data_IF_562371985427
#
_entry.id   IF_562371985427
#
_cell.length_a   1.000
_cell.length_b   1.000
_cell.length_c   1.000
_cell.angle_alpha   90.00
_cell.angle_beta   90.00
_cell.angle_gamma   90.00
#
_symmetry.space_group_name_H-M   'P 1'
#
loop_
_entity.id
_entity.type
_entity.pdbx_description
1 polymer ?
#
# COMPACT_ATOMS: atom_id res chain seq x y z
N UNK A 1 -5.43 22.42 -14.68
CA UNK A 1 -4.90 20.45 -14.70
C UNK A 1 -4.18 20.32 -13.62
N UNK A 2 -4.67 19.94 -12.55
CA UNK A 2 -4.49 19.26 -11.56
C UNK A 2 -2.58 18.42 -11.54
N UNK A 3 -2.22 18.30 -10.73
CA UNK A 3 -0.98 18.13 -10.37
C UNK A 3 -1.06 16.22 -10.92
N UNK A 4 -2.19 15.46 -10.35
CA UNK A 4 -2.06 14.23 -10.54
C UNK A 4 -2.83 13.74 -11.61
N UNK A 5 -3.09 14.93 -12.68
CA UNK A 5 -3.31 14.01 -13.82
C UNK A 5 -2.35 14.44 -14.86
N UNK A 6 -1.71 15.35 -14.81
CA UNK A 6 -0.04 15.59 -15.28
C UNK A 6 0.40 14.33 -14.93
N UNK A 7 1.12 14.23 -13.82
CA UNK A 7 2.15 12.97 -13.25
C UNK A 7 1.19 11.24 -13.99
N UNK A 8 -0.01 11.58 -14.06
CA UNK A 8 -0.71 10.34 -14.10
C UNK A 8 -0.46 10.37 -15.91
N UNK A 9 -0.34 11.31 -16.91
CA UNK A 9 0.19 11.40 -18.24
C UNK A 9 1.24 11.12 -18.16
N UNK A 10 2.03 11.42 -17.81
CA UNK A 10 3.75 11.27 -17.80
C UNK A 10 4.14 9.41 -18.00
N UNK A 11 3.43 9.36 -16.69
CA UNK A 11 3.13 7.56 -16.33
C UNK A 11 3.01 6.78 -17.38
N UNK A 12 1.82 7.24 -17.55
CA UNK A 12 1.02 6.24 -18.86
C UNK A 12 2.13 6.30 -20.03
N UNK A 13 2.79 7.59 -20.72
CA UNK A 13 3.24 7.38 -21.45
C UNK A 13 4.77 6.57 -21.96
N UNK A 14 5.21 6.28 -20.00
CA UNK A 14 6.34 5.13 -20.00
C UNK A 14 5.95 3.88 -20.23
N UNK A 15 4.78 3.56 -19.37
CA UNK A 15 4.04 2.68 -19.50
C UNK A 15 3.18 1.50 -20.19
N UNK A 16 3.02 2.87 -21.27
CA UNK A 16 2.03 2.33 -22.47
C UNK A 16 2.59 1.16 -23.59
N UNK A 17 3.91 1.79 -23.91
CA UNK A 17 4.50 0.22 -24.67
C UNK A 17 4.68 -0.69 -24.07
N UNK A 18 4.48 -0.68 -22.63
CA UNK A 18 4.84 -2.27 -21.96
C UNK A 18 3.12 -2.78 -21.85
N UNK A 19 2.52 -2.11 -21.70
CA UNK A 19 0.74 -2.71 -21.62
C UNK A 19 0.74 -3.15 -23.13
N UNK A 20 1.03 -2.40 -24.03
CA UNK A 20 0.81 -2.94 -25.67
C UNK A 20 1.71 -3.90 -25.61
N UNK A 21 2.76 -4.44 -25.28
CA UNK A 21 3.88 -5.99 -25.47
C UNK A 21 3.06 -7.14 -24.33
N UNK A 22 2.12 -6.64 -23.31
CA UNK A 22 1.28 -7.44 -22.36
C UNK A 22 0.07 -8.03 -23.15
N UNK A 23 -0.38 -6.61 -24.05
CA UNK A 23 -1.50 -7.36 -24.97
C UNK A 23 -1.42 -8.41 -25.63
N UNK A 24 -0.53 -7.89 -26.08
CA UNK A 24 0.26 -9.18 -27.92
C UNK A 24 0.82 -10.47 -27.13
N UNK A 25 1.24 -10.25 -25.90
CA UNK A 25 1.66 -11.43 -25.15
C UNK A 25 0.43 -12.16 -24.41
N UNK A 26 -0.89 -11.38 -24.62
CA UNK A 26 -1.79 -12.21 -23.98
C UNK A 26 -1.71 -12.34 -22.14
N UNK A 27 -0.84 -11.90 -22.06
CA UNK A 27 -1.05 -11.30 -19.91
C UNK A 27 -2.48 -10.61 -19.84
N UNK A 28 -2.86 -11.13 -18.90
CA UNK A 28 -4.51 -10.35 -18.23
C UNK A 28 -4.15 -9.39 -16.63
N UNK A 29 -4.98 -9.29 -16.46
CA UNK A 29 -4.82 -7.71 -15.50
C UNK A 29 -4.87 -8.66 -14.52
N UNK A 30 -5.58 -9.17 -14.03
CA UNK A 30 -5.50 -10.33 -12.54
C UNK A 30 -4.29 -11.18 -12.84
N UNK A 31 -3.45 -11.38 -13.51
CA UNK A 31 -1.95 -11.46 -13.88
C UNK A 31 -0.68 -10.49 -13.49
N UNK A 32 -1.07 -9.45 -13.97
CA UNK A 32 -0.60 -8.25 -13.52
C UNK A 32 -0.35 -8.13 -12.03
N UNK A 33 -1.66 -8.26 -11.37
CA UNK A 33 -2.21 -8.10 -10.16
C UNK A 33 -1.39 -9.25 -9.07
N UNK A 34 -1.55 -10.33 -9.66
CA UNK A 34 -1.06 -11.36 -8.54
C UNK A 34 0.62 -10.78 -8.64
N UNK A 35 1.05 -11.05 -9.66
CA UNK A 35 2.64 -10.61 -9.84
C UNK A 35 2.87 -9.04 -8.68
N UNK A 36 2.05 -8.10 -8.60
CA UNK A 36 2.37 -7.09 -7.75
C UNK A 36 2.27 -7.56 -6.23
N UNK A 37 1.33 -8.84 -6.17
CA UNK A 37 1.34 -8.98 -4.72
C UNK A 37 2.50 -10.01 -4.28
N UNK A 38 2.66 -10.87 -5.40
CA UNK A 38 4.19 -11.82 -5.48
C UNK A 38 5.30 -10.38 -4.71
N UNK A 39 5.01 -9.60 -5.58
CA UNK A 39 6.81 -8.54 -5.08
C UNK A 39 6.33 -8.27 -3.71
N UNK A 40 5.34 -7.80 -3.35
CA UNK A 40 5.25 -7.06 -2.13
C UNK A 40 4.92 -8.51 -1.03
N UNK A 41 5.27 -9.76 -1.47
CA UNK A 41 5.63 -11.02 -0.55
C UNK A 41 7.17 -11.10 -0.29
N UNK A 42 7.54 -10.77 -2.03
CA UNK A 42 9.16 -10.76 -1.31
C UNK A 42 9.95 -9.70 -0.63
N UNK A 43 9.04 -8.24 -1.21
CA UNK A 43 9.63 -7.27 -0.32
C UNK A 43 9.60 -7.46 1.47
N UNK A 44 8.44 -8.47 1.38
CA UNK A 44 8.14 -8.68 3.04
C UNK A 44 9.43 -10.05 3.43
N UNK A 45 9.24 -10.60 2.81
CA UNK A 45 10.82 -11.45 2.87
C UNK A 45 12.26 -10.78 3.20
N UNK A 46 12.04 -9.90 2.72
CA UNK A 46 13.43 -9.16 2.73
C UNK A 46 13.80 -8.66 3.91
N UNK A 47 12.36 -7.77 4.09
CA UNK A 47 12.28 -7.06 5.94
C UNK A 47 12.48 -8.28 6.74
N UNK A 48 11.16 -9.61 6.90
CA UNK A 48 12.17 -10.88 7.58
C UNK A 48 13.54 -11.27 7.87
N UNK A 49 13.97 -11.30 6.35
CA UNK A 49 15.59 -11.37 6.39
C UNK A 49 16.53 -10.09 6.97
N UNK A 50 16.11 -9.50 6.99
CA UNK A 50 16.60 -7.64 7.57
C UNK A 50 16.71 -8.22 9.25
N UNK A 51 15.09 -8.43 9.88
CA UNK A 51 15.56 -9.06 11.14
C UNK A 51 16.27 -9.75 11.53
N UNK A 52 16.12 -11.27 11.21
CA UNK A 52 17.44 -12.10 10.85
C UNK A 52 18.98 -11.82 11.03
N UNK A 53 19.18 -10.36 10.22
CA UNK A 53 20.32 -9.86 10.34
C UNK A 53 20.79 -9.37 11.66
N UNK A 54 19.52 -8.61 11.70
CA UNK A 54 19.38 -7.59 13.06
C UNK A 54 19.89 -8.91 14.00
N UNK A 55 18.96 -9.94 14.36
CA UNK A 55 19.59 -10.82 15.51
C UNK A 55 21.30 -11.57 15.11
N UNK A 56 21.57 -11.40 14.27
CA UNK A 56 23.00 -12.13 13.92
C UNK A 56 23.86 -10.75 14.40
N UNK A 57 23.73 -9.83 14.75
CA UNK A 57 24.75 -8.83 14.81
C UNK A 57 25.02 -7.85 13.69
N UNK A 58 24.58 -7.97 12.17
CA UNK A 58 24.70 -7.72 11.18
C UNK A 58 23.65 -6.19 11.41
N UNK A 59 24.45 -5.18 11.62
CA UNK A 59 22.95 -4.15 11.43
C UNK A 59 22.97 -3.62 10.22
N UNK A 60 24.31 -3.37 9.67
CA UNK A 60 24.75 -2.50 8.40
C UNK A 60 23.68 -3.10 7.11
N UNK A 61 23.80 -4.93 7.45
CA UNK A 61 23.54 -5.74 6.05
C UNK A 61 21.68 -5.30 6.40
N UNK A 62 21.31 -5.36 7.45
CA UNK A 62 19.93 -5.53 7.78
C UNK A 62 19.06 -4.30 7.57
N UNK A 63 19.62 -3.04 7.74
CA UNK A 63 19.47 -1.75 7.22
C UNK A 63 19.68 -1.85 5.52
N UNK A 64 20.57 -2.50 4.83
CA UNK A 64 20.53 -2.85 3.17
C UNK A 64 19.07 -3.07 2.69
N UNK A 65 19.01 -3.97 3.86
CA UNK A 65 17.35 -5.41 3.32
C UNK A 65 16.37 -4.17 3.61
N UNK A 66 16.36 -3.23 4.52
CA UNK A 66 15.49 -2.55 5.02
C UNK A 66 15.11 -1.92 3.46
N UNK A 67 15.80 -1.23 3.35
CA UNK A 67 16.22 -0.17 1.78
C UNK A 67 15.84 -0.98 0.46
N UNK A 68 16.02 -2.48 0.40
CA UNK A 68 15.91 -3.13 -0.80
C UNK A 68 14.54 -3.14 -0.78
N UNK A 69 13.85 -4.20 0.65
CA UNK A 69 12.42 -4.17 0.67
C UNK A 69 11.24 -3.12 0.78
N UNK A 70 11.38 -1.35 1.16
CA UNK A 70 11.02 -0.28 0.16
C UNK A 70 11.15 -0.07 -1.39
N UNK A 71 12.42 -0.41 -1.68
CA UNK A 71 12.26 -0.42 -3.49
C UNK A 71 11.65 -1.28 -4.19
N UNK A 72 11.71 -2.39 -3.21
CA UNK A 72 10.84 -3.83 -3.75
C UNK A 72 9.37 -3.38 -3.38
N UNK A 73 8.70 -2.57 -2.80
CA UNK A 73 7.61 -2.59 -2.62
C UNK A 73 7.35 -1.29 -3.85
N UNK A 74 8.28 -0.35 -3.66
CA UNK A 74 7.86 0.76 -5.44
C UNK A 74 7.73 0.02 -6.68
N UNK A 75 7.97 -0.95 -6.76
CA UNK A 75 8.60 -1.48 -8.04
C UNK A 75 7.31 -2.75 -8.02
N UNK A 76 6.78 -3.12 -7.24
CA UNK A 76 5.42 -3.78 -7.06
C UNK A 76 4.28 -2.88 -7.48
N UNK A 77 4.37 -1.91 -6.56
CA UNK A 77 3.65 -0.80 -6.66
C UNK A 77 3.34 -0.10 -8.50
N UNK A 78 3.91 -0.41 -9.19
CA UNK A 78 4.11 0.18 -10.82
C UNK A 78 2.84 -0.89 -11.38
N UNK A 79 3.09 -2.67 -10.84
CA UNK A 79 2.13 -3.53 -11.43
C UNK A 79 0.65 -3.43 -11.11
N UNK A 80 0.26 -2.47 -9.94
CA UNK A 80 -0.78 -1.91 -9.36
C UNK A 80 -1.28 -0.65 -10.71
N UNK A 81 -0.41 0.14 -10.58
CA UNK A 81 -1.02 0.86 -12.15
C UNK A 81 -1.12 0.24 -13.08
N UNK A 82 -0.31 -0.95 -13.67
CA UNK A 82 -0.47 -1.54 -14.83
C UNK A 82 -1.62 -2.40 -14.91
N UNK A 83 -2.31 -2.85 -13.97
CA UNK A 83 -3.47 -3.92 -14.30
C UNK A 83 -4.55 -2.81 -14.68
N UNK A 84 -4.54 -2.05 -13.56
CA UNK A 84 -6.15 -1.05 -14.22
C UNK A 84 -6.01 -0.49 -15.41
N UNK A 85 -4.52 -0.17 -15.72
CA UNK A 85 -4.53 0.51 -17.10
C UNK A 85 -4.75 -0.71 -18.17
N UNK A 86 -4.15 -1.99 -18.30
CA UNK A 86 -4.18 -3.02 -19.05
C UNK A 86 -5.73 -3.54 -19.47
N UNK A 87 -6.65 -3.75 -18.09
CA UNK A 87 -7.80 -3.77 -18.26
C UNK A 87 -8.41 -2.84 -19.23
N UNK A 88 -8.38 -1.38 -19.00
CA UNK A 88 -9.17 -0.35 -19.82
C UNK A 88 -8.80 -0.86 -21.26
N UNK A 89 -7.17 -0.83 -21.23
CA UNK A 89 -6.85 -1.09 -23.20
C UNK A 89 -7.08 -2.28 -23.52
N UNK A 90 -6.85 -3.61 -22.88
CA UNK A 90 -8.09 -4.98 -23.66
C UNK A 90 -8.91 -4.96 -23.36
N UNK A 91 -9.86 -3.61 -22.86
CA UNK A 91 -10.95 -4.45 -23.07
C UNK A 91 -11.47 -5.52 -21.75
N UNK A 92 -10.43 -6.12 -21.23
CA UNK A 92 -10.52 -7.07 -20.33
C UNK A 92 -11.09 -6.66 -18.46
N UNK A 93 -11.69 -5.62 -18.43
CA UNK A 93 -12.27 -4.98 -17.37
C UNK A 93 -13.66 -5.84 -16.49
N UNK A 94 -13.19 -6.47 -15.92
CA UNK A 94 -14.64 -6.89 -15.02
C UNK A 94 -14.67 -7.46 -13.81
N UNK A 95 -15.87 -7.39 -13.17
CA UNK A 95 -16.14 -7.56 -11.64
C UNK A 95 -15.29 -8.46 -10.42
N UNK A 96 -15.29 -9.03 -11.37
CA UNK A 96 -14.04 -10.41 -10.31
C UNK A 96 -12.90 -9.72 -10.04
N UNK A 97 -12.40 -9.16 -11.65
CA UNK A 97 -10.94 -8.46 -11.83
C UNK A 97 -11.05 -7.25 -10.61
N UNK A 98 -11.53 -6.07 -10.25
CA UNK A 98 -12.04 -5.58 -9.03
C UNK A 98 -11.94 -5.91 -8.16
N UNK A 99 -12.90 -7.08 -7.78
CA UNK A 99 -12.66 -8.04 -6.60
C UNK A 99 -11.10 -8.48 -6.50
N UNK A 100 -10.84 -9.29 -6.89
CA UNK A 100 -9.48 -9.75 -7.10
C UNK A 100 -8.61 -8.15 -6.61
N UNK A 101 -8.08 -7.42 -7.75
CA UNK A 101 -7.21 -5.85 -7.10
C UNK A 101 -7.26 -5.99 -5.95
N UNK A 102 -8.62 -5.34 -5.53
CA UNK A 102 -8.93 -3.99 -4.15
C UNK A 102 -8.65 -5.53 -3.04
N UNK A 103 -8.63 -6.58 -2.81
CA UNK A 103 -8.73 -7.60 -2.41
C UNK A 103 -6.96 -7.97 -2.12
N UNK A 104 -6.54 -8.30 -3.18
CA UNK A 104 -5.12 -8.38 -2.94
C UNK A 104 -3.70 -7.26 -2.45
N UNK A 105 -4.56 -6.28 -3.34
CA UNK A 105 -4.51 -4.66 -2.53
C UNK A 105 -4.20 -4.68 -1.22
N UNK A 106 -4.67 -5.16 -0.47
CA UNK A 106 -5.30 -5.33 1.27
C UNK A 106 -3.78 -6.27 2.03
N UNK A 107 -3.87 -7.17 1.54
CA UNK A 107 -2.56 -8.31 1.62
C UNK A 107 -1.81 -7.84 1.24
N UNK A 108 -1.13 -7.05 -0.18
CA UNK A 108 -0.20 -6.81 -0.12
C UNK A 108 0.50 -5.38 1.07
N UNK A 109 -0.45 -5.03 1.21
CA UNK A 109 -0.19 -3.61 2.14
C UNK A 109 -0.17 -4.31 3.78
N UNK A 110 -0.91 -5.20 4.20
CA UNK A 110 -0.77 -6.29 5.14
C UNK A 110 -0.01 -6.50 5.51
N UNK A 111 0.93 -7.79 4.42
CA UNK A 111 1.97 -8.02 4.64
C UNK A 111 3.19 -7.40 4.94
N UNK A 112 3.25 -6.42 3.88
CA UNK A 112 4.39 -5.52 3.95
C UNK A 112 4.55 -4.63 5.37
N UNK A 113 3.66 -4.40 5.88
CA UNK A 113 3.73 -3.77 7.13
C UNK A 113 4.24 -4.20 8.24
N UNK A 114 3.26 -5.50 8.19
CA UNK A 114 3.93 -7.16 9.01
C UNK A 114 5.26 -7.14 8.98
N UNK A 115 6.04 -7.09 7.91
CA UNK A 115 7.33 -7.55 7.77
C UNK A 115 8.07 -6.36 8.27
N UNK A 116 7.78 -5.39 7.99
CA UNK A 116 8.78 -3.88 8.87
C UNK A 116 8.24 -3.88 10.36
N UNK A 117 7.10 -4.34 10.98
CA UNK A 117 6.69 -4.62 12.47
C UNK A 117 7.90 -5.67 12.82
N UNK A 118 8.31 -6.97 12.21
CA UNK A 118 9.24 -7.64 12.41
C UNK A 118 10.60 -7.15 12.48
N UNK A 119 11.20 -6.06 11.92
CA UNK A 119 12.35 -5.64 11.83
C UNK A 119 12.45 -4.95 13.37
N UNK A 120 11.17 -4.06 13.63
CA UNK A 120 11.41 -3.38 15.12
C UNK A 120 11.79 -4.22 16.12
N UNK A 121 10.61 -4.99 16.20
CA UNK A 121 10.66 -6.16 17.50
C UNK A 121 12.03 -6.97 17.34
N UNK A 122 12.93 -7.12 16.09
CA UNK A 122 14.42 -7.50 16.35
C UNK A 122 15.24 -6.41 16.44
N UNK A 123 15.28 -5.37 16.77
CA UNK A 123 15.89 -4.26 16.90
C UNK A 123 15.27 -3.87 18.26
N UNK A 124 14.54 -4.42 19.06
CA UNK A 124 13.86 -4.24 20.30
C UNK A 124 13.42 -3.03 20.52
N UNK A 125 12.88 -2.79 19.37
CA UNK A 125 11.39 -1.29 19.43
C UNK A 125 10.57 -1.43 19.45
N UNK A 126 9.92 -2.10 20.82
CA UNK A 126 8.56 -3.06 21.04
C UNK A 126 7.16 -2.11 20.18
N UNK A 127 7.68 -0.70 21.00
CA UNK A 127 6.46 0.12 20.82
C UNK A 127 6.47 0.96 19.12
N UNK A 128 7.44 0.97 18.76
CA UNK A 128 7.56 1.25 16.52
C UNK A 128 6.92 -0.27 16.47
N UNK A 129 7.12 -1.36 16.85
CA UNK A 129 5.92 -2.32 16.64
C UNK A 129 4.59 -2.53 16.99
N UNK A 130 4.00 -2.02 17.98
CA UNK A 130 2.71 -1.85 18.27
C UNK A 130 2.50 -0.67 17.38
N UNK A 131 3.13 -0.02 17.31
CA UNK A 131 2.64 1.49 16.28
C UNK A 131 2.24 1.07 14.84
N UNK A 132 3.31 0.37 13.98
CA UNK A 132 2.93 -0.29 13.09
C UNK A 132 1.66 -1.18 13.08
N UNK A 133 1.40 -1.91 13.97
CA UNK A 133 0.15 -2.67 13.94
C UNK A 133 -0.81 -1.79 14.26
N UNK A 134 -0.98 -0.86 14.84
CA UNK A 134 -1.55 0.52 14.79
C UNK A 134 -1.73 1.00 13.21
N UNK A 135 -0.85 1.36 12.47
CA UNK A 135 -1.12 1.60 11.28
C UNK A 135 -1.68 0.33 10.05
N UNK A 136 -1.27 -1.02 10.53
CA UNK A 136 -2.27 -2.26 9.90
C UNK A 136 -3.66 -2.14 10.20
N UNK A 137 -3.69 -1.86 11.43
CA UNK A 137 -5.53 -1.47 11.44
C UNK A 137 -6.27 -0.51 10.95
N UNK A 138 -5.50 0.76 11.00
CA UNK A 138 -5.98 1.98 10.48
C UNK A 138 -6.07 1.72 9.10
N UNK A 139 -5.18 1.00 8.41
CA UNK A 139 -5.30 1.38 6.81
C UNK A 139 -6.32 0.00 6.15
N UNK A 140 -6.20 -1.23 7.31
CA UNK A 140 -7.82 -1.79 6.77
C UNK A 140 -9.14 -1.04 6.87
N UNK A 141 -8.96 -0.67 8.22
CA UNK A 141 -10.17 0.17 8.27
C UNK A 141 -10.52 1.36 7.55
N UNK A 142 -9.96 1.66 6.84
CA UNK A 142 -10.05 2.64 5.51
C UNK A 142 -11.15 2.18 4.96
N UNK A 143 -10.04 0.84 4.47
CA UNK A 143 -10.69 0.10 3.40
C UNK A 143 -11.95 -0.37 3.68
N UNK A 144 -12.31 -1.20 4.67
CA UNK A 144 -13.27 -1.55 5.11
C UNK A 144 -14.37 -0.30 5.06
N UNK A 145 -14.56 0.66 5.76
CA UNK A 145 -15.53 1.70 6.08
C UNK A 145 -15.83 2.19 4.97
N UNK A 146 -15.18 2.00 3.67
CA UNK A 146 -15.19 2.45 2.38
C UNK A 146 -16.27 1.70 1.90
N UNK A 147 -15.63 0.65 0.92
CA UNK A 147 -16.18 -0.98 0.89
C UNK A 147 -17.49 -0.99 1.57
N UNK A 148 -17.67 -0.97 2.37
CA UNK A 148 -19.33 -1.09 3.87
C UNK A 148 -20.03 0.16 3.19
N UNK A 149 -19.45 1.63 2.88
CA UNK A 149 -20.41 2.82 3.29
C UNK A 149 -20.52 2.47 1.15
N UNK A 150 -20.08 2.01 0.25
CA UNK A 150 -20.64 1.88 -0.88
C UNK A 150 -21.92 0.88 -0.91
N UNK A 151 -21.61 0.01 -0.12
CA UNK A 151 -22.30 -1.22 -0.48
C UNK A 151 -23.58 -1.13 0.52
N UNK A 152 -23.62 0.41 0.87
CA UNK A 152 -25.03 0.98 1.69
C UNK A 152 -25.03 1.77 0.90
N UNK A 153 -24.70 2.10 -0.56
CA UNK A 153 -25.13 3.06 -1.11
C UNK A 153 -24.49 4.58 -1.12
N UNK A 154 -23.65 4.66 -0.01
CA UNK A 154 -22.94 5.85 0.41
C UNK A 154 -21.68 6.16 -0.41
N UNK A 155 -21.61 7.20 -0.78
CA UNK A 155 -20.04 7.67 -1.02
C UNK A 155 -19.69 8.49 -0.19
N UNK A 156 -18.34 7.82 -0.24
CA UNK A 156 -17.29 8.08 1.13
C UNK A 156 -15.75 8.05 0.49
N UNK A 157 -15.93 9.48 -0.25
CA UNK A 157 -14.12 9.26 -0.75
C UNK A 157 -13.43 10.46 0.36
N UNK A 158 -13.97 10.81 1.30
CA UNK A 158 -13.41 11.39 2.43
C UNK A 158 -12.12 10.79 3.08
N UNK A 159 -11.14 11.42 3.59
CA UNK A 159 -10.10 10.91 4.41
C UNK A 159 -8.83 11.52 3.98
N UNK A 160 -7.68 11.71 4.76
CA UNK A 160 -6.43 12.18 4.59
C UNK A 160 -5.68 11.80 3.72
N UNK A 161 -5.17 10.17 3.76
CA UNK A 161 -4.41 9.12 3.99
C UNK A 161 -5.11 8.15 2.82
N UNK A 162 -5.00 7.95 1.71
CA UNK A 162 -5.24 6.93 1.11
C UNK A 162 -4.05 5.89 0.79
N UNK A 163 -4.87 4.60 0.09
CA UNK A 163 -3.44 3.41 -0.26
C UNK A 163 -2.04 3.86 -0.65
N UNK A 164 -2.54 4.31 -2.14
CA UNK A 164 -1.09 4.97 -2.85
C UNK A 164 -0.51 5.83 -2.12
N UNK A 165 -0.44 6.89 -0.67
CA UNK A 165 -0.02 7.74 -0.37
C UNK A 165 0.76 6.72 1.04
N UNK A 166 0.13 5.89 1.61
CA UNK A 166 0.43 5.08 2.32
C UNK A 166 1.64 4.09 1.90
N UNK A 167 1.40 3.42 1.22
CA UNK A 167 2.37 2.53 0.25
C UNK A 167 3.93 3.30 -0.06
N UNK A 168 3.70 4.28 -0.86
CA UNK A 168 4.83 5.59 -1.04
C UNK A 168 5.79 5.91 -0.04
N UNK A 169 4.56 6.43 1.50
CA UNK A 169 5.50 6.46 2.67
C UNK A 169 6.41 5.26 3.61
N UNK A 170 5.51 4.31 2.93
CA UNK A 170 6.46 2.96 4.12
C UNK A 170 7.75 2.68 3.25
N UNK A 171 7.60 2.86 1.23
CA UNK A 171 8.64 2.53 0.94
C UNK A 171 9.46 3.44 0.71
N UNK A 172 9.19 4.91 1.02
CA UNK A 172 10.51 6.30 0.83
C UNK A 172 10.89 6.00 2.31
N UNK A 173 10.07 5.63 3.31
CA UNK A 173 10.63 5.65 4.75
C UNK A 173 11.60 4.53 4.80
N UNK A 174 11.49 3.25 4.34
CA UNK A 174 12.28 2.44 4.10
C UNK A 174 13.16 2.17 3.29
N UNK A 175 13.34 2.74 2.15
CA UNK A 175 14.75 3.01 1.48
C UNK A 175 15.32 4.30 2.32
N UNK A 176 14.70 5.63 2.94
CA UNK A 176 15.45 6.78 3.44
C UNK A 176 15.99 5.62 4.94
N UNK A 177 16.02 4.89 5.15
CA UNK A 177 16.52 4.17 6.27
C UNK A 177 17.56 3.01 5.96
N UNK A 178 17.78 2.21 4.73
CA UNK A 178 18.70 1.65 4.17
C UNK A 178 19.57 2.57 3.91
N UNK A 179 19.37 3.60 2.88
CA UNK A 179 20.12 4.62 2.40
C UNK A 179 21.47 5.05 3.67
N UNK A 180 20.81 5.59 4.94
CA UNK A 180 21.12 6.20 6.25
C UNK A 180 21.79 5.66 7.36
N UNK A 181 21.35 4.44 7.21
CA UNK A 181 21.38 3.48 8.65
C UNK A 181 20.50 3.73 9.68
N UNK A 182 19.84 4.50 9.33
CA UNK A 182 18.89 4.90 10.98
C UNK A 182 17.49 4.58 10.67
N UNK A 183 16.85 4.04 11.74
CA UNK A 183 15.95 3.12 10.93
C UNK A 183 14.67 4.18 11.53
N UNK A 184 14.90 5.42 12.43
CA UNK A 184 13.81 6.68 12.69
C UNK A 184 13.05 6.85 11.61
N UNK A 185 13.83 6.68 10.11
CA UNK A 185 12.98 7.22 8.81
C UNK A 185 11.68 6.60 9.17
N UNK A 186 11.95 5.04 8.75
CA UNK A 186 10.97 4.14 9.00
C UNK A 186 9.82 4.26 9.70
N UNK A 187 10.75 4.45 11.29
CA UNK A 187 9.34 5.09 12.18
C UNK A 187 8.76 5.94 12.27
N UNK A 188 9.43 6.90 11.38
CA UNK A 188 8.63 8.06 11.57
C UNK A 188 7.43 7.76 10.22
N UNK A 189 7.54 7.23 9.03
CA UNK A 189 6.73 6.97 8.35
C UNK A 189 5.81 5.95 8.78
N UNK A 190 5.78 4.66 10.11
CA UNK A 190 5.01 4.13 10.42
C UNK A 190 3.57 4.97 11.38
N UNK A 191 4.21 5.83 12.51
CA UNK A 191 3.57 6.64 13.04
C UNK A 191 2.63 7.77 12.56
N UNK A 192 3.44 8.44 10.86
CA UNK A 192 2.76 9.11 10.03
C UNK A 192 1.29 8.11 10.06
N UNK A 193 1.64 6.97 9.41
CA UNK A 193 0.08 5.79 8.62
C UNK A 193 -0.57 5.82 10.09
N UNK A 194 0.28 5.54 11.02
CA UNK A 194 -0.78 4.96 12.46
C UNK A 194 -1.67 6.07 12.83
N UNK A 195 -1.19 6.96 12.78
CA UNK A 195 -2.04 8.44 13.19
C UNK A 195 -3.12 8.69 11.95
N UNK A 196 -2.91 9.18 10.95
CA UNK A 196 -3.65 9.42 10.15
C UNK A 196 -4.71 8.34 9.05
N UNK A 197 -4.29 7.59 9.26
CA UNK A 197 -5.28 6.07 9.06
C UNK A 197 -6.26 6.10 9.39
N UNK A 198 -6.12 5.87 11.08
CA UNK A 198 -6.70 6.03 11.81
C UNK A 198 -8.05 7.02 12.05
N UNK A 199 -7.39 8.51 12.09
CA UNK A 199 -7.97 9.32 11.96
C UNK A 199 -9.05 9.24 10.36
N UNK A 200 -8.36 8.85 9.61
CA UNK A 200 -9.23 9.19 8.19
C UNK A 200 -9.97 8.06 8.48
N UNK A 201 -9.87 6.69 9.26
CA UNK A 201 -11.15 5.76 9.39
C UNK A 201 -12.19 6.12 10.27
N UNK A 202 -11.81 7.03 11.11
CA UNK A 202 -12.92 7.62 12.36
C UNK A 202 -13.85 8.96 11.68
N UNK A 203 -13.13 9.86 10.48
CA UNK A 203 -13.64 10.48 9.15
C UNK A 203 -14.74 9.65 8.59
N UNK A 204 -14.43 8.54 8.25
CA UNK A 204 -15.24 8.01 7.37
C UNK A 204 -16.38 7.83 7.74
N UNK A 205 -16.29 6.81 8.95
CA UNK A 205 -17.56 6.96 10.27
C UNK A 205 -18.62 7.75 10.05
N UNK A 206 -17.67 8.88 10.80
CA UNK A 206 -18.82 10.08 10.94
C UNK A 206 -19.57 10.71 9.80
N UNK A 207 -18.74 10.20 8.57
CA UNK A 207 -19.43 10.99 7.45
C UNK A 207 -20.45 10.34 7.35
N UNK A 208 -20.57 9.20 7.29
CA UNK A 208 -21.77 8.03 7.03
C UNK A 208 -22.51 8.31 7.70
N UNK A 209 -22.57 8.37 8.98
CA UNK A 209 -23.24 8.52 10.29
C UNK A 209 -24.07 10.10 9.97
N UNK A 210 -23.46 10.93 9.60
CA UNK A 210 -24.20 12.15 9.36
C UNK A 210 -24.66 11.78 7.82
N UNK A 211 -24.39 11.49 6.90
CA UNK A 211 -25.50 11.26 5.87
C UNK A 211 -26.20 10.77 5.77
N UNK A 212 -26.71 9.54 6.66
CA UNK A 212 -27.41 8.48 6.95
C UNK A 212 -28.61 9.06 7.93
N UNK A 213 -28.38 9.67 8.23
CA UNK A 213 -29.13 10.55 9.63
C UNK A 213 -29.90 11.75 8.50
N UNK A 214 -29.28 12.45 7.69
CA UNK A 214 -29.64 13.39 6.63
C UNK A 214 -31.00 12.86 6.03
N UNK A 215 -30.53 11.53 5.57
CA UNK A 215 -31.68 10.65 4.99
C UNK A 215 -33.31 10.57 5.71
N UNK A 216 -32.52 10.32 6.99
CA UNK A 216 -33.90 9.56 7.94
C UNK A 216 -35.00 11.60 8.09
N UNK A 217 -34.56 12.05 7.48
CA UNK A 217 -35.40 13.72 8.28
C UNK A 217 -36.16 13.87 6.93
N UNK A 218 -36.07 13.11 5.74
CA UNK A 218 -36.89 13.32 4.61
C UNK A 218 -38.07 12.36 4.46
#
# INVERSE_FOLDING_TARGET
MNYRDFLQRVIYVIINPIIQAMVKVGITPNMVTTIGFVGNLAATSLFVVAALMVRSGDMAQAMEMVGWGGATILFAGLFDMMDGRLARVSGKSSVFGALWDSTLDRYSEMVSLFGVSVVFLYCDWFWMGIATHAAILGSVMVSYVRARAEGLGIECKVGLLQRPERVVITALAAIASGATGNLWWLAGGMLVIAVLANLTACWRIAHCHKVLNAGKKQ
#
